data_IF_940922083674
#
_entry.id   IF_940922083674
#
_cell.length_a   1.000
_cell.length_b   1.000
_cell.length_c   1.000
_cell.angle_alpha   90.00
_cell.angle_beta   90.00
_cell.angle_gamma   90.00
#
_symmetry.space_group_name_H-M   'P 1'
#
loop_
_entity.id
_entity.type
_entity.pdbx_description
1 polymer ?
#
# COMPACT_ATOMS: atom_id res chain seq x y z
N UNK A 1 21.58 12.94 -31.13
CA UNK A 1 20.45 13.15 -30.35
C UNK A 1 20.60 12.10 -29.28
N UNK A 2 20.54 12.73 -27.96
CA UNK A 2 21.19 11.88 -26.71
C UNK A 2 19.47 11.37 -25.97
N UNK A 3 18.81 10.04 -25.93
CA UNK A 3 18.22 9.70 -25.03
C UNK A 3 18.26 10.37 -24.02
N UNK A 4 17.47 11.07 -23.26
CA UNK A 4 17.55 11.09 -21.48
C UNK A 4 17.83 9.81 -20.78
N UNK A 5 19.08 10.29 -19.94
CA UNK A 5 19.21 9.17 -19.04
C UNK A 5 18.33 8.92 -17.91
N UNK A 6 17.42 8.25 -17.81
CA UNK A 6 16.83 7.84 -16.62
C UNK A 6 15.29 8.95 -16.46
N UNK A 7 14.44 7.62 -16.07
CA UNK A 7 12.82 8.89 -15.58
C UNK A 7 13.73 9.60 -14.61
N UNK A 8 13.32 11.26 -14.37
CA UNK A 8 13.73 11.65 -13.45
C UNK A 8 12.16 11.38 -12.36
N UNK A 9 12.59 10.45 -11.30
CA UNK A 9 11.82 10.43 -9.88
C UNK A 9 11.50 11.57 -9.13
N UNK A 10 10.66 12.38 -9.49
CA UNK A 10 10.77 13.62 -8.98
C UNK A 10 10.54 13.15 -7.44
N UNK A 11 11.28 12.83 -6.36
CA UNK A 11 11.08 12.59 -5.11
C UNK A 11 10.09 13.37 -4.11
N UNK A 12 9.51 14.19 -4.52
CA UNK A 12 8.64 15.06 -3.86
C UNK A 12 7.40 13.75 -3.46
N UNK A 13 7.30 14.13 -1.97
CA UNK A 13 6.36 13.45 -1.20
C UNK A 13 4.74 13.52 -2.13
N UNK A 14 4.48 12.97 -3.08
CA UNK A 14 2.78 13.51 -4.00
C UNK A 14 2.29 12.96 -2.97
N UNK A 15 1.87 12.98 -1.59
CA UNK A 15 0.69 12.86 -0.96
C UNK A 15 1.25 13.36 0.56
N UNK A 16 1.95 14.06 0.22
CA UNK A 16 2.96 14.56 1.97
C UNK A 16 2.95 13.79 2.89
N UNK A 17 2.67 14.48 4.23
CA UNK A 17 2.41 13.36 5.37
C UNK A 17 1.45 12.45 5.05
N UNK A 18 2.04 11.16 5.14
CA UNK A 18 1.20 9.74 5.56
C UNK A 18 1.22 9.30 7.09
N UNK A 19 0.38 9.67 7.74
CA UNK A 19 0.14 9.14 8.85
C UNK A 19 -0.55 7.45 9.29
N UNK A 20 0.29 6.54 10.21
CA UNK A 20 -0.59 5.05 10.21
C UNK A 20 -1.57 5.36 11.36
N UNK A 21 -3.15 4.55 10.96
CA UNK A 21 -3.86 4.41 11.76
C UNK A 21 -4.39 3.14 11.79
N UNK A 22 -4.45 2.68 10.91
CA UNK A 22 -4.87 1.00 11.22
C UNK A 22 -4.17 0.40 10.45
N UNK A 23 -4.30 -1.37 10.22
CA UNK A 23 -3.70 -1.82 9.66
C UNK A 23 -4.64 -3.28 9.82
N UNK A 24 -5.14 -4.16 8.59
CA UNK A 24 -6.01 -5.17 8.36
C UNK A 24 -4.75 -6.37 7.52
N UNK A 25 -5.08 -7.22 8.04
CA UNK A 25 -4.83 -8.58 7.72
C UNK A 25 -5.51 -9.49 6.32
N UNK A 26 -5.26 -9.67 5.58
CA UNK A 26 -5.99 -10.40 4.30
C UNK A 26 -5.48 -11.96 4.42
N UNK A 27 -6.05 -13.02 5.03
CA UNK A 27 -5.79 -14.24 4.34
C UNK A 27 -6.20 -14.94 3.09
N UNK A 28 -5.45 -15.70 2.73
CA UNK A 28 -5.69 -16.45 1.87
C UNK A 28 -6.93 -17.35 2.29
N UNK A 29 -8.17 -18.07 1.17
CA UNK A 29 -8.84 -18.87 1.87
C UNK A 29 -8.90 -19.82 1.05
N UNK A 30 -8.56 -21.28 1.42
CA UNK A 30 -8.52 -22.39 1.57
C UNK A 30 -9.73 -22.96 0.18
N UNK A 31 -9.44 -24.42 -0.27
CA UNK A 31 -10.20 -24.60 -1.34
C UNK A 31 -11.21 -25.42 -0.29
N UNK A 32 -11.54 -25.62 0.42
CA UNK A 32 -12.66 -25.63 1.54
C UNK A 32 -13.34 -24.49 1.90
N UNK A 33 -12.86 -23.61 1.57
CA UNK A 33 -13.95 -22.18 2.25
C UNK A 33 -13.54 -21.96 3.25
N UNK A 34 -12.39 -22.29 4.29
CA UNK A 34 -11.71 -21.55 5.38
C UNK A 34 -10.71 -20.68 4.98
N UNK A 35 -10.65 -19.83 6.60
CA UNK A 35 -9.93 -18.85 6.04
C UNK A 35 -8.05 -19.79 6.56
N UNK A 36 -7.22 -19.75 5.47
CA UNK A 36 -6.09 -20.54 5.48
C UNK A 36 -4.40 -19.55 6.43
N UNK A 37 -4.12 -19.99 7.65
CA UNK A 37 -2.89 -18.98 7.65
C UNK A 37 -2.11 -18.37 6.97
N UNK A 38 -1.86 -18.78 5.46
CA UNK A 38 -1.23 -17.85 4.80
C UNK A 38 -1.99 -16.28 4.73
N UNK A 39 -1.00 -15.37 4.86
CA UNK A 39 -1.63 -13.91 4.30
C UNK A 39 -1.49 -13.60 2.92
N UNK A 40 -2.65 -12.98 2.40
CA UNK A 40 -2.58 -12.49 0.94
C UNK A 40 -2.53 -11.45 0.47
N UNK A 41 -2.85 -10.36 1.60
CA UNK A 41 -2.26 -9.41 1.51
C UNK A 41 -2.25 -8.32 2.63
N UNK A 42 -1.49 -7.41 2.94
CA UNK A 42 -1.57 -5.96 4.23
C UNK A 42 -2.29 -5.07 3.88
N UNK A 43 -3.32 -4.85 4.19
CA UNK A 43 -3.82 -3.35 4.18
C UNK A 43 -3.53 -2.44 5.33
N UNK A 44 -2.62 -1.73 4.96
CA UNK A 44 -2.41 0.05 5.52
C UNK A 44 -3.88 0.75 5.47
N UNK A 45 -3.79 1.62 6.57
CA UNK A 45 -4.92 2.64 6.70
C UNK A 45 -3.69 3.78 7.10
N UNK A 46 -3.75 4.59 5.90
CA UNK A 46 -2.63 6.08 6.03
C UNK A 46 -3.75 7.30 5.93
N UNK A 47 -3.54 7.85 6.93
CA UNK A 47 -4.21 9.44 7.06
C UNK A 47 -2.79 10.28 6.11
N UNK A 48 -3.69 10.65 5.30
CA UNK A 48 -2.89 11.88 4.23
C UNK A 48 -3.33 13.16 5.05
N UNK A 49 -2.36 13.81 5.03
CA UNK A 49 -2.25 15.12 5.86
C UNK A 49 -3.59 16.40 4.77
N UNK A 50 -2.70 16.40 3.17
CA UNK A 50 -3.40 17.11 2.09
C UNK A 50 -4.48 16.78 1.98
N UNK A 51 -5.26 15.52 1.68
CA UNK A 51 -6.68 15.46 1.37
C UNK A 51 -7.33 15.15 2.51
N UNK A 52 -7.18 15.02 3.83
CA UNK A 52 -7.63 15.07 5.07
C UNK A 52 -8.44 13.49 5.07
N UNK A 53 -8.77 12.92 4.04
CA UNK A 53 -9.23 11.43 3.75
C UNK A 53 -7.62 9.99 4.60
N UNK A 54 -9.08 9.07 4.89
CA UNK A 54 -7.77 7.56 4.85
C UNK A 54 -7.80 7.12 3.49
N UNK A 55 -6.51 6.79 3.50
CA UNK A 55 -5.53 5.83 2.23
C UNK A 55 -6.04 4.50 2.69
N UNK A 56 -6.15 3.69 2.11
CA UNK A 56 -6.03 2.28 2.09
C UNK A 56 -4.91 1.57 0.79
N UNK A 57 -3.82 1.57 1.94
CA UNK A 57 -2.72 0.77 0.72
C UNK A 57 -2.40 -0.83 1.25
N UNK A 58 -2.63 -1.70 -0.14
CA UNK A 58 -2.35 -2.95 -0.07
C UNK A 58 -1.51 -3.11 -0.60
N UNK A 59 -0.41 -4.08 0.59
CA UNK A 59 1.35 -4.46 0.39
C UNK A 59 1.13 -6.07 0.06
N UNK A 60 1.26 -6.34 -1.15
CA UNK A 60 1.83 -7.93 -0.89
C UNK A 60 2.58 -8.17 0.04
N UNK A 61 2.35 -10.30 0.81
CA UNK A 61 3.46 -10.47 1.49
C UNK A 61 4.16 -11.04 0.90
N UNK A 62 5.82 -10.90 1.82
CA UNK A 62 6.59 -10.81 1.65
C UNK A 62 7.24 -12.18 0.84
#
# INVERSE_FOLDING_TARGET
>A
MRLSNGFVIDKEKTFGELKFTAVRDVFLQNEDGTPSTQLKKRIYDLKCSLHGGIIPVSVPPE
#
